data_IF_055668989784
#
_entry.id   IF_055668989784
#
_cell.length_a   1.000
_cell.length_b   1.000
_cell.length_c   1.000
_cell.angle_alpha   90.00
_cell.angle_beta   90.00
_cell.angle_gamma   90.00
#
_symmetry.space_group_name_H-M   'P 1'
#
loop_
_entity.id
_entity.type
_entity.pdbx_description
1 polymer ?
#
# COMPACT_ATOMS: atom_id res chain seq x y z
N UNK A 1 8.24 40.49 -3.15
CA UNK A 1 7.23 39.78 -3.11
C UNK A 1 8.43 38.43 -2.73
N UNK A 2 7.89 38.64 -1.19
CA UNK A 2 8.20 37.45 -0.40
C UNK A 2 7.14 36.03 -0.66
N UNK A 3 7.68 34.54 -1.28
CA UNK A 3 6.64 33.86 -1.19
C UNK A 3 6.57 33.35 0.05
N UNK A 4 5.68 33.45 0.64
CA UNK A 4 4.93 32.85 1.77
C UNK A 4 5.10 31.09 1.63
N UNK A 5 5.61 30.42 2.14
CA UNK A 5 5.96 28.89 1.89
C UNK A 5 4.96 28.07 3.03
N UNK A 6 3.72 28.03 2.64
CA UNK A 6 2.94 27.16 3.16
C UNK A 6 3.13 25.59 3.25
N UNK A 7 3.26 25.01 4.44
CA UNK A 7 3.27 23.83 4.46
C UNK A 7 2.28 22.74 5.34
N UNK A 8 1.16 22.37 4.52
CA UNK A 8 0.59 21.23 4.61
C UNK A 8 0.94 20.14 4.90
N UNK A 9 0.41 20.05 6.33
CA UNK A 9 0.74 18.64 7.23
C UNK A 9 -0.19 17.84 6.93
N UNK A 10 -0.40 16.93 5.72
CA UNK A 10 -1.29 15.71 5.72
C UNK A 10 -0.86 14.67 6.30
N UNK A 11 -1.43 14.29 7.37
CA UNK A 11 -1.37 12.92 8.41
C UNK A 11 -2.62 11.49 7.51
N UNK A 12 -2.22 11.26 6.81
CA UNK A 12 -2.67 10.21 6.13
C UNK A 12 -2.48 8.88 7.28
N UNK A 13 -4.12 8.17 7.76
CA UNK A 13 -3.79 7.66 9.23
C UNK A 13 -2.66 6.59 9.24
N UNK A 14 -2.27 5.90 8.17
CA UNK A 14 -1.33 5.22 8.29
C UNK A 14 -0.69 5.20 6.56
N UNK A 15 0.33 5.92 6.37
CA UNK A 15 0.95 5.88 5.27
C UNK A 15 1.59 4.40 4.41
N UNK A 16 1.53 3.72 5.69
CA UNK A 16 2.35 2.06 5.43
C UNK A 16 1.64 1.61 6.08
N UNK A 17 1.92 -0.04 6.12
CA UNK A 17 0.78 -0.48 6.23
C UNK A 17 1.73 -2.29 6.12
N UNK A 18 1.67 -2.89 6.60
CA UNK A 18 2.25 -4.22 7.65
C UNK A 18 1.23 -4.93 6.54
N UNK A 19 2.22 -5.93 5.41
CA UNK A 19 1.20 -6.65 4.60
C UNK A 19 0.38 -7.63 4.70
N UNK A 20 0.59 -8.51 6.52
CA UNK A 20 -0.25 -8.84 6.68
C UNK A 20 -2.01 -8.21 7.12
N UNK A 21 -1.65 -7.18 7.36
CA UNK A 21 -2.64 -6.12 7.50
C UNK A 21 -3.59 -5.85 6.10
N UNK A 22 -2.67 -5.27 5.62
CA UNK A 22 -3.17 -4.95 3.99
C UNK A 22 -3.98 -5.90 3.64
N UNK A 23 -3.63 -7.41 3.56
CA UNK A 23 -4.53 -8.58 3.09
C UNK A 23 -5.23 -8.77 3.94
N UNK A 24 -5.62 -8.80 4.94
CA UNK A 24 -6.66 -8.72 5.78
C UNK A 24 -7.39 -7.54 5.68
N UNK A 25 -6.98 -6.49 5.12
CA UNK A 25 -8.41 -5.55 4.84
C UNK A 25 -8.80 -5.80 3.16
N UNK A 26 -8.16 -6.39 2.30
CA UNK A 26 -8.32 -6.38 0.84
C UNK A 26 -9.10 -7.42 0.63
N UNK A 27 -8.96 -8.27 1.11
CA UNK A 27 -8.97 -9.94 1.22
C UNK A 27 -8.13 -10.92 0.23
N UNK A 28 -7.15 -9.87 0.05
CA UNK A 28 -5.93 -10.38 -1.00
C UNK A 28 -5.14 -11.70 0.20
N UNK A 29 -4.91 -12.58 -0.84
CA UNK A 29 -4.18 -13.80 -0.17
C UNK A 29 -2.93 -13.57 0.25
N UNK A 30 -2.31 -13.33 1.12
CA UNK A 30 -0.75 -13.52 1.62
C UNK A 30 0.56 -13.82 0.40
N UNK A 31 0.15 -15.04 0.14
CA UNK A 31 0.84 -15.83 -1.16
C UNK A 31 0.99 -15.17 -2.37
N UNK A 32 -0.33 -14.53 -3.06
CA UNK A 32 -0.40 -13.07 -3.85
C UNK A 32 0.46 -11.90 -3.51
N UNK A 33 -0.14 -11.28 -2.72
CA UNK A 33 0.90 -9.88 -2.33
C UNK A 33 2.12 -10.59 -1.86
N UNK A 34 2.66 -11.59 -1.60
CA UNK A 34 4.11 -11.82 -1.38
C UNK A 34 4.47 -11.85 -2.87
N UNK A 35 4.34 -12.65 -3.90
CA UNK A 35 4.73 -12.67 -4.74
C UNK A 35 4.09 -11.62 -5.70
N UNK A 36 3.58 -10.44 -5.55
CA UNK A 36 3.75 -9.19 -6.59
C UNK A 36 4.84 -8.33 -5.96
N UNK A 37 5.09 -8.26 -4.49
CA UNK A 37 6.31 -8.03 -3.55
C UNK A 37 7.39 -8.53 -4.49
N UNK A 38 7.89 -9.71 -4.67
CA UNK A 38 8.91 -10.12 -5.29
C UNK A 38 9.23 -9.65 -6.90
N UNK A 39 7.73 -9.59 -7.77
CA UNK A 39 7.67 -9.21 -8.97
C UNK A 39 7.74 -7.87 -8.99
N UNK A 40 7.76 -7.08 -8.33
CA UNK A 40 8.06 -5.57 -8.23
C UNK A 40 6.95 -5.06 -8.88
N UNK A 41 5.06 -5.70 -8.60
CA UNK A 41 4.21 -5.56 -8.95
C UNK A 41 3.63 -4.38 -7.78
N UNK A 42 3.91 -4.69 -6.15
CA UNK A 42 3.48 -4.04 -5.23
C UNK A 42 4.29 -2.96 -5.23
N UNK A 43 3.98 -2.07 -4.73
CA UNK A 43 4.61 -1.02 -3.63
C UNK A 43 4.81 -1.13 -2.50
N UNK A 44 6.36 -1.02 -2.22
CA UNK A 44 6.42 -1.16 -0.68
C UNK A 44 7.75 -0.52 -0.61
N UNK A 45 7.92 0.02 0.87
CA UNK A 45 9.14 0.26 1.86
C UNK A 45 10.47 -0.43 0.70
N UNK A 46 11.33 0.24 0.13
CA UNK A 46 12.48 0.00 0.04
C UNK A 46 12.90 -0.90 1.25
N UNK A 47 13.37 -2.27 1.54
CA UNK A 47 13.50 -3.14 2.54
C UNK A 47 15.57 -3.47 2.71
N UNK A 48 16.00 -3.41 3.75
CA UNK A 48 17.42 -3.43 3.12
C UNK A 48 18.11 -4.84 3.62
N UNK A 49 16.88 -5.37 4.00
CA UNK A 49 17.60 -7.18 4.56
C UNK A 49 15.84 -7.98 4.07
N UNK A 50 16.06 -9.37 3.73
CA UNK A 50 15.00 -10.37 3.46
C UNK A 50 14.13 -10.15 4.65
N UNK A 51 14.74 -10.55 5.82
CA UNK A 51 14.05 -10.52 7.02
C UNK A 51 12.85 -9.14 7.85
N UNK A 52 13.33 -8.36 7.34
CA UNK A 52 12.55 -7.15 7.40
C UNK A 52 11.17 -7.05 7.15
N UNK A 53 10.52 -6.73 8.06
CA UNK A 53 8.79 -6.74 7.63
C UNK A 53 8.59 -6.39 6.45
N UNK A 54 7.85 -6.64 5.55
CA UNK A 54 7.17 -5.68 4.20
C UNK A 54 5.98 -4.82 4.65
N UNK A 55 6.01 -3.72 4.29
CA UNK A 55 5.43 -2.43 4.41
C UNK A 55 5.01 -2.04 2.97
N UNK A 56 3.67 -1.97 2.86
CA UNK A 56 3.62 -1.88 1.72
C UNK A 56 3.11 0.24 1.43
N UNK A 57 3.27 0.32 0.91
CA UNK A 57 3.57 2.12 0.56
C UNK A 57 1.91 2.21 -0.05
N UNK A 58 1.04 2.86 0.74
CA UNK A 58 -0.66 2.96 0.73
C UNK A 58 -0.27 4.09 -0.69
N UNK A 59 0.01 5.38 0.09
CA UNK A 59 0.14 6.74 -0.72
C UNK A 59 0.53 5.55 -2.35
N UNK A 60 1.67 5.07 -2.74
CA UNK A 60 1.39 5.06 -3.98
C UNK A 60 0.60 3.88 -4.59
N UNK A 61 0.07 2.81 -4.05
CA UNK A 61 -0.82 2.01 -4.28
C UNK A 61 -2.41 2.73 -3.90
N UNK A 62 -2.74 4.15 -3.87
CA UNK A 62 -3.92 4.29 -4.08
C UNK A 62 -3.29 5.82 -5.17
N UNK A 63 -2.14 6.04 -5.73
CA UNK A 63 -2.00 7.01 -7.15
C UNK A 63 -2.54 5.72 -8.10
N UNK A 64 -1.62 4.33 -8.08
CA UNK A 64 -2.29 3.09 -8.95
C UNK A 64 -3.28 3.01 -9.30
N UNK A 65 -4.31 3.14 -8.44
CA UNK A 65 -5.48 2.52 -8.24
C UNK A 65 -6.02 3.84 -9.10
N UNK A 66 -5.96 5.17 -8.63
CA UNK A 66 -6.55 6.48 -9.27
C UNK A 66 -6.39 6.68 -10.42
N UNK A 67 -4.95 6.14 -10.80
CA UNK A 67 -5.11 6.20 -12.32
C UNK A 67 -5.02 4.64 -12.99
N UNK A 68 -5.93 3.88 -12.14
CA UNK A 68 -5.87 2.58 -12.80
C UNK A 68 -5.51 1.52 -13.44
N UNK A 69 -4.08 1.99 -12.96
CA UNK A 69 -3.08 0.92 -13.42
C UNK A 69 -3.06 -0.11 -12.38
N UNK A 70 -3.72 -0.04 -11.16
CA UNK A 70 -3.73 -0.50 -10.11
C UNK A 70 -5.07 -1.35 -10.10
N UNK A 71 -5.48 -2.84 -9.46
CA UNK A 71 -7.11 -2.87 -9.15
C UNK A 71 -6.98 -3.74 -8.06
N UNK A 72 -7.35 -3.20 -6.89
CA UNK A 72 -8.07 -4.01 -5.75
C UNK A 72 -9.16 -5.24 -6.51
N UNK A 73 -9.31 -6.28 -6.41
CA UNK A 73 -10.01 -7.25 -5.80
C UNK A 73 -10.26 -7.57 -4.69
N UNK A 74 -11.68 -6.73 -4.16
CA UNK A 74 -12.25 -6.89 -2.63
C UNK A 74 -12.72 -8.31 -2.85
N UNK A 75 -12.41 -9.14 -2.25
CA UNK A 75 -13.36 -10.14 -2.12
C UNK A 75 -14.34 -9.57 -0.49
N UNK A 76 -15.69 -9.34 -0.92
CA UNK A 76 -16.21 -8.45 -0.35
C UNK A 76 -16.54 -9.98 0.82
N UNK A 77 -16.33 -10.33 1.71
CA UNK A 77 -17.22 -11.29 2.53
C UNK A 77 -18.54 -10.63 2.73
N UNK A 78 -19.34 -11.27 2.04
CA UNK A 78 -21.12 -10.92 3.05
C UNK A 78 -20.84 -11.77 3.91
N UNK A 79 -21.27 -11.33 4.89
CA UNK A 79 -21.18 -11.51 6.24
C UNK A 79 -22.47 -12.42 6.09
N UNK A 80 -22.59 -13.63 6.28
CA UNK A 80 -23.72 -14.15 6.46
C UNK A 80 -24.57 -13.94 8.00
#
# INVERSE_FOLDING_TARGET
>A
MSIEKTVIHITAPAPFMALNRFCFLTGMSVSRVKRMVSEGEMPIIPRQSERQTVLIDLVEVYKLVDSGQFKLETHTLESE
#
